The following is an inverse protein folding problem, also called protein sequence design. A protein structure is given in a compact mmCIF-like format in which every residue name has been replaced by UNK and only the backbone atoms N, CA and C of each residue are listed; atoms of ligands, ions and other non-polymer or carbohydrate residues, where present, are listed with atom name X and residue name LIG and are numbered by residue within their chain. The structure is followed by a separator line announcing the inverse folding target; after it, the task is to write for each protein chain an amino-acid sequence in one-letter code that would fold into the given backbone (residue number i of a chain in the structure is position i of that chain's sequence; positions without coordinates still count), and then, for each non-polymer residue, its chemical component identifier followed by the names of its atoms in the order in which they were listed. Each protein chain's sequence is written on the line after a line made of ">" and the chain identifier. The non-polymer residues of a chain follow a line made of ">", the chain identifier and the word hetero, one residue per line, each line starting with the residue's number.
data_IF_032575634573
#
_entry.id   IF_032575634573
#
_cell.length_a   1.000
_cell.length_b   1.000
_cell.length_c   1.000
_cell.angle_alpha   90.00
_cell.angle_beta   90.00
_cell.angle_gamma   90.00
#
_symmetry.space_group_name_H-M   'P 1'
#
loop_
_entity.id
_entity.type
_entity.pdbx_description
1 polymer ?
#
# COMPACT_ATOMS: atom_id res chain seq x y z
N UNK A 1 14.59 2.65 -4.01
CA UNK A 1 12.79 2.62 -3.78
C UNK A 1 13.38 2.89 -2.20
N UNK A 2 12.66 3.67 -1.75
CA UNK A 2 12.54 4.00 -0.03
C UNK A 2 11.74 3.03 0.92
N UNK A 3 10.80 1.88 0.10
CA UNK A 3 9.83 1.13 1.04
C UNK A 3 9.87 -0.24 0.15
N UNK A 4 9.87 -1.19 0.52
CA UNK A 4 9.32 -2.18 0.32
C UNK A 4 8.22 -2.69 0.86
N UNK A 5 7.71 -3.79 0.03
CA UNK A 5 6.57 -4.21 0.77
C UNK A 5 6.83 -6.28 0.36
N UNK A 6 6.64 -6.58 1.67
CA UNK A 6 6.80 -8.00 1.45
C UNK A 6 5.78 -8.99 1.77
N UNK A 7 5.15 -9.95 0.91
CA UNK A 7 4.28 -10.87 1.59
C UNK A 7 4.54 -11.97 0.97
N UNK A 8 3.62 -12.82 1.60
CA UNK A 8 3.28 -14.33 1.38
C UNK A 8 1.93 -14.83 1.30
N UNK A 9 1.32 -15.86 0.73
CA UNK A 9 -0.08 -16.34 0.64
C UNK A 9 0.15 -17.55 1.01
N UNK A 10 0.79 -18.33 1.13
CA UNK A 10 1.07 -19.45 1.73
C UNK A 10 1.26 -19.58 3.38
N UNK A 11 0.52 -20.82 4.04
CA UNK A 11 1.01 -20.51 5.52
C UNK A 11 -0.19 -19.66 6.43
N UNK A 12 -1.02 -19.22 5.96
CA UNK A 12 -1.73 -17.87 6.65
C UNK A 12 -1.53 -17.07 6.41
N UNK A 13 -1.36 -16.63 4.98
CA UNK A 13 -0.57 -15.35 4.84
C UNK A 13 -0.21 -14.64 5.97
N UNK A 14 0.74 -13.42 5.39
CA UNK A 14 1.42 -12.56 5.62
C UNK A 14 2.36 -11.33 4.96
N UNK A 15 2.55 -10.31 5.90
CA UNK A 15 2.80 -8.73 4.78
C UNK A 15 3.70 -8.27 6.10
N UNK A 16 5.01 -7.48 5.54
CA UNK A 16 5.92 -6.55 6.31
C UNK A 16 5.99 -5.36 4.82
N UNK A 17 5.66 -4.62 6.02
CA UNK A 17 6.54 -2.93 5.31
C UNK A 17 7.77 -2.47 5.73
N UNK A 18 8.71 -2.43 5.38
CA UNK A 18 10.13 -2.24 5.34
C UNK A 18 10.38 -0.55 4.71
N UNK A 19 11.57 -0.33 5.46
CA UNK A 19 11.58 1.34 4.78
C UNK A 19 13.22 1.03 4.98
N UNK A 20 13.65 2.03 3.96
CA UNK A 20 15.10 2.44 3.42
C UNK A 20 15.47 3.68 4.38
N UNK A 21 16.17 3.66 4.74
CA UNK A 21 17.12 4.99 5.37
C UNK A 21 18.56 4.54 5.49
N UNK A 22 19.51 3.96 4.44
CA UNK A 22 20.56 3.63 4.90
C UNK A 22 21.07 1.85 5.34
N UNK A 23 19.91 1.54 5.61
CA UNK A 23 19.51 0.11 5.55
C UNK A 23 18.28 -0.49 5.41
N UNK A 24 17.63 -1.71 5.02
CA UNK A 24 16.26 -2.09 5.36
C UNK A 24 15.96 -2.41 7.07
N UNK A 25 15.17 -1.19 7.05
CA UNK A 25 14.34 -1.89 8.62
C UNK A 25 13.13 -2.42 8.52
N UNK A 26 12.57 -3.35 8.95
CA UNK A 26 11.06 -4.05 9.07
C UNK A 26 10.40 -2.74 10.49
N UNK A 27 9.45 -2.07 9.62
CA UNK A 27 8.59 -0.59 10.24
C UNK A 27 6.90 -1.09 10.57
N UNK A 28 6.26 -2.57 9.78
CA UNK A 28 5.32 -2.99 10.06
C UNK A 28 5.15 -4.49 9.75
N UNK A 29 4.64 -5.45 10.60
CA UNK A 29 4.36 -6.59 10.13
C UNK A 29 2.72 -6.90 10.69
N UNK A 30 2.22 -8.10 9.62
CA UNK A 30 0.69 -8.85 10.70
C UNK A 30 0.74 -10.26 9.28
N UNK A 31 0.54 -10.93 9.88
CA UNK A 31 0.35 -12.43 9.52
C UNK A 31 1.45 -13.17 10.53
N UNK A 32 1.43 -15.01 9.85
CA UNK A 32 2.00 -15.99 10.39
C UNK A 32 3.61 -15.52 9.77
N UNK A 33 4.69 -15.54 10.83
CA UNK A 33 6.12 -15.13 10.53
C UNK A 33 6.23 -13.83 10.65
N UNK A 34 5.32 -12.95 10.20
CA UNK A 34 5.58 -11.53 9.40
C UNK A 34 6.51 -10.79 10.42
N UNK A 35 6.65 -10.95 11.97
CA UNK A 35 7.65 -10.51 13.09
C UNK A 35 7.29 -8.58 12.67
N UNK A 36 7.76 -7.84 13.54
CA UNK A 36 8.09 -6.46 13.47
C UNK A 36 7.29 -6.03 14.34
N UNK A 37 6.84 -4.40 14.37
CA UNK A 37 5.86 -4.18 15.18
C UNK A 37 4.67 -3.78 14.05
N UNK A 38 3.28 -4.29 15.12
CA UNK A 38 2.04 -4.27 14.54
C UNK A 38 1.84 -2.53 13.99
N UNK A 39 1.32 -2.80 12.50
CA UNK A 39 1.08 -1.64 11.94
C UNK A 39 -0.19 -1.54 11.61
N UNK A 40 -1.16 -0.26 12.21
CA UNK A 40 -2.56 0.01 12.00
C UNK A 40 -3.57 -0.21 10.30
N UNK A 41 -3.88 -0.42 10.01
CA UNK A 41 -4.09 -0.25 8.27
C UNK A 41 -3.57 -0.91 7.48
N UNK A 42 -2.22 -1.97 7.90
CA UNK A 42 -1.60 -3.29 7.25
C UNK A 42 -2.58 -4.31 7.07
N UNK A 43 -2.93 -4.23 5.86
CA UNK A 43 -3.29 -5.58 5.61
C UNK A 43 -3.13 -6.58 4.14
N UNK A 44 -3.52 -7.84 4.21
CA UNK A 44 -3.43 -8.73 3.15
C UNK A 44 -4.67 -9.56 3.22
N UNK A 45 -5.09 -9.56 2.21
CA UNK A 45 -6.33 -10.36 1.84
C UNK A 45 -6.17 -11.23 0.25
N UNK A 46 -6.75 -12.41 -0.12
CA UNK A 46 -6.65 -12.99 -1.21
C UNK A 46 -7.93 -13.62 -1.66
N UNK A 47 -7.87 -13.93 -2.98
CA UNK A 47 -8.65 -14.69 -3.49
C UNK A 47 -8.14 -15.61 -4.41
N UNK A 48 -8.93 -16.43 -5.06
CA UNK A 48 -8.54 -17.76 -6.13
C UNK A 48 -7.30 -16.70 -7.25
N UNK A 49 -7.36 -15.85 -7.37
CA UNK A 49 -6.74 -15.18 -8.77
C UNK A 49 -6.27 -13.40 -8.36
N UNK A 50 -6.58 -13.05 -7.43
CA UNK A 50 -6.09 -11.70 -7.07
C UNK A 50 -5.50 -12.11 -5.20
N UNK A 51 -4.47 -10.89 -4.88
CA UNK A 51 -3.97 -10.21 -4.18
C UNK A 51 -4.23 -8.88 -3.73
N UNK A 52 -4.58 -8.89 -2.72
CA UNK A 52 -4.66 -7.29 -2.03
C UNK A 52 -3.78 -6.42 -1.13
N UNK A 53 -2.90 -5.85 -0.97
CA UNK A 53 -2.60 -5.55 0.65
C UNK A 53 -2.65 -4.27 0.35
N UNK A 54 -3.03 -3.47 1.49
CA UNK A 54 -3.41 -2.70 1.77
C UNK A 54 -2.31 -1.92 3.03
N UNK A 55 -2.16 -0.50 2.74
CA UNK A 55 -0.78 0.22 3.73
C UNK A 55 -1.48 1.79 3.68
N UNK A 56 -1.04 2.23 4.90
CA UNK A 56 -1.76 3.43 5.09
C UNK A 56 -0.53 4.44 3.77
N UNK A 57 -0.86 5.16 3.36
CA UNK A 57 -0.15 6.36 2.58
C UNK A 57 0.76 7.12 3.76
N UNK A 58 0.34 7.24 4.88
CA UNK A 58 1.14 8.14 5.79
C UNK A 58 2.22 7.21 6.46
N UNK A 59 2.27 6.18 6.51
CA UNK A 59 3.15 4.96 7.10
C UNK A 59 4.22 4.71 5.91
N UNK A 60 4.13 5.19 4.32
CA UNK A 60 5.04 5.20 3.29
C UNK A 60 5.54 6.85 3.42
N UNK A 61 5.28 7.96 4.13
CA UNK A 61 5.76 9.11 3.98
C UNK A 61 4.56 10.00 3.17
N UNK A 62 3.77 9.32 2.71
CA UNK A 62 2.87 9.88 1.69
C UNK A 62 1.74 10.76 1.83
N UNK A 63 1.49 11.64 1.42
CA UNK A 63 -0.10 12.42 1.88
C UNK A 63 -0.78 12.72 0.15
N UNK A 64 -2.30 13.04 0.17
CA UNK A 64 -2.70 13.82 -0.87
C UNK A 64 -1.85 14.87 -1.70
N UNK A 65 -1.52 14.22 -3.11
CA UNK A 65 -0.88 15.56 -3.88
C UNK A 65 0.51 14.77 -3.88
N UNK A 66 0.77 14.05 -2.86
CA UNK A 66 2.30 13.20 -3.62
C UNK A 66 1.79 11.89 -4.71
N UNK A 67 2.91 12.14 -5.61
CA UNK A 67 2.94 10.58 -6.28
C UNK A 67 4.23 10.18 -5.99
N UNK A 68 4.17 8.95 -6.43
CA UNK A 68 5.05 7.80 -6.22
C UNK A 68 5.27 6.50 -7.24
N UNK A 69 6.62 6.44 -6.99
CA UNK A 69 6.80 4.97 -8.12
C UNK A 69 6.60 3.96 -7.48
N UNK A 70 6.22 3.02 -8.12
CA UNK A 70 6.06 0.92 -8.03
C UNK A 70 6.40 0.31 -8.85
N UNK A 71 6.83 -0.59 -8.17
CA UNK A 71 6.88 -1.48 -9.37
C UNK A 71 6.21 -2.78 -8.30
N UNK A 72 5.73 -3.92 -9.17
CA UNK A 72 4.89 -5.55 -8.50
C UNK A 72 5.86 -6.59 -8.73
N UNK A 73 5.94 -7.71 -7.89
CA UNK A 73 7.13 -8.42 -8.15
C UNK A 73 6.52 -9.93 -7.91
N UNK A 74 6.60 -10.76 -8.48
CA UNK A 74 6.13 -12.22 -7.83
C UNK A 74 7.57 -12.90 -7.71
N UNK A 75 7.75 -13.94 -6.71
CA UNK A 75 8.91 -14.35 -6.74
C UNK A 75 8.86 -16.36 -5.99
N UNK A 76 9.86 -16.58 -6.19
CA UNK A 76 9.75 -18.74 -5.55
C UNK A 76 9.51 -18.78 -3.85
N UNK A 77 9.41 -17.60 -3.52
CA UNK A 77 9.10 -17.75 -1.85
C UNK A 77 10.34 -17.96 -1.31
N UNK A 78 11.59 -18.25 -1.49
CA UNK A 78 13.02 -18.88 -1.27
C UNK A 78 14.08 -17.92 -1.07
N UNK A 79 14.47 -17.75 0.52
CA UNK A 79 15.73 -16.81 0.46
C UNK A 79 16.89 -16.03 -0.70
N UNK A 80 16.53 -15.31 -1.67
CA UNK A 80 17.69 -15.28 -2.80
C UNK A 80 16.56 -15.26 -3.89
N UNK A 81 15.44 -15.63 -4.13
CA UNK A 81 14.81 -15.48 -5.53
C UNK A 81 14.37 -14.34 -6.12
N UNK A 82 14.69 -14.12 -7.06
CA UNK A 82 14.74 -13.12 -8.12
C UNK A 82 13.30 -12.74 -8.08
N UNK A 83 12.62 -11.59 -9.10
CA UNK A 83 11.37 -11.32 -9.32
C UNK A 83 10.80 -12.14 -10.96
N UNK A 84 10.19 -13.45 -10.56
CA UNK A 84 10.07 -14.38 -11.55
C UNK A 84 8.75 -13.15 -12.76
N UNK A 85 8.47 -12.47 -12.21
CA UNK A 85 7.47 -11.85 -13.26
C UNK A 85 7.48 -10.36 -12.38
N UNK A 86 7.64 -9.21 -13.56
CA UNK A 86 7.37 -7.77 -12.86
C UNK A 86 6.24 -6.94 -13.85
N UNK A 87 5.51 -6.32 -12.66
CA UNK A 87 4.36 -5.38 -13.49
C UNK A 87 5.03 -4.48 -14.63
N UNK A 88 6.04 -4.29 -14.41
CA UNK A 88 7.32 -3.63 -15.07
C UNK A 88 7.91 -3.98 -16.61
N UNK A 89 7.28 -5.11 -17.04
CA UNK A 89 7.92 -5.86 -17.54
C UNK A 89 7.17 -6.89 -18.07
N UNK A 90 6.61 -7.10 -19.54
CA UNK A 90 5.57 -7.29 -19.94
C UNK A 90 6.46 -8.75 -20.72
N UNK A 91 7.87 -8.59 -20.72
CA UNK A 91 8.52 -10.31 -21.17
C UNK A 91 9.06 -11.06 -20.04
N UNK A 92 9.97 -11.79 -20.22
CA UNK A 92 10.79 -12.54 -18.73
C UNK A 92 11.40 -12.18 -18.45
N UNK A 93 11.16 -12.02 -16.88
CA UNK A 93 11.98 -10.96 -15.60
C UNK A 93 13.04 -11.52 -15.69
N UNK A 94 13.96 -12.77 -15.57
CA UNK A 94 14.80 -13.29 -15.65
C UNK A 94 14.50 -14.90 -15.88
N UNK A 95 15.78 -15.41 -15.90
CA UNK A 95 16.06 -16.77 -16.65
C UNK A 95 16.70 -17.78 -16.00
N UNK A 96 17.01 -17.23 -14.75
CA UNK A 96 17.08 -18.28 -13.52
C UNK A 96 17.41 -17.66 -12.24
N UNK A 97 16.93 -18.29 -10.98
CA UNK A 97 16.52 -17.80 -9.75
C UNK A 97 17.49 -17.10 -9.11
N UNK A 98 18.47 -17.39 -9.70
CA UNK A 98 19.82 -16.43 -8.78
C UNK A 98 20.30 -15.07 -9.81
N UNK A 99 19.86 -15.07 -11.11
CA UNK A 99 19.33 -13.46 -11.57
C UNK A 99 18.95 -12.34 -11.31
N UNK A 100 19.80 -11.38 -10.58
CA UNK A 100 18.98 -10.17 -9.99
C UNK A 100 18.16 -9.48 -11.34
N UNK A 101 16.75 -9.44 -10.80
CA UNK A 101 15.90 -8.03 -11.45
C UNK A 101 16.04 -7.25 -11.30
N UNK A 102 16.31 -5.56 -12.50
CA UNK A 102 16.19 -4.71 -11.98
C UNK A 102 15.12 -4.03 -12.51
N UNK A 103 13.96 -3.16 -12.31
CA UNK A 103 13.10 -2.87 -13.25
C UNK A 103 13.49 -0.93 -14.34
N UNK A 104 15.02 -1.21 -13.95
CA UNK A 104 15.90 0.59 -14.32
C UNK A 104 14.46 1.48 -14.18
N UNK A 105 14.49 2.16 -14.81
CA UNK A 105 13.27 3.64 -15.16
C UNK A 105 12.43 2.72 -15.58
N UNK A 106 11.60 1.37 -15.88
CA UNK A 106 10.44 0.90 -16.30
C UNK A 106 9.28 1.18 -14.85
N UNK A 107 9.38 1.68 -13.95
CA UNK A 107 8.39 1.38 -12.67
C UNK A 107 7.12 2.39 -13.56
N UNK A 108 6.17 2.19 -12.67
CA UNK A 108 4.89 2.64 -12.84
C UNK A 108 4.69 3.94 -11.55
N UNK A 109 3.95 4.63 -11.97
CA UNK A 109 3.70 6.02 -10.64
C UNK A 109 2.41 6.10 -11.32
N UNK A 110 1.61 6.47 -9.50
CA UNK A 110 0.77 6.70 -9.23
C UNK A 110 0.59 7.93 -8.21
N UNK A 111 -0.56 9.34 -8.53
CA UNK A 111 -0.53 10.47 -7.83
C UNK A 111 -1.75 10.07 -7.09
N UNK A 112 -1.65 10.19 -5.56
CA UNK A 112 -2.61 10.44 -4.38
C UNK A 112 -3.54 11.66 -4.51
N UNK A 113 -4.61 11.12 -4.71
CA UNK A 113 -5.77 12.15 -4.95
C UNK A 113 -6.72 12.25 -4.06
N UNK A 114 -7.13 13.63 -3.65
CA UNK A 114 -8.57 13.84 -2.25
C UNK A 114 -9.55 12.77 -2.62
N UNK A 115 -10.08 12.33 -1.52
CA UNK A 115 -11.12 11.00 -1.80
C UNK A 115 -12.01 12.52 -1.55
N UNK A 116 -13.32 12.49 -2.64
CA UNK A 116 -14.24 13.47 -2.00
C UNK A 116 -14.44 13.44 -0.56
N UNK A 117 -14.52 14.10 0.39
CA UNK A 117 -15.29 13.53 1.86
C UNK A 117 -16.69 13.92 1.67
N UNK A 118 -17.43 13.10 2.60
CA UNK A 118 -18.96 13.38 2.29
C UNK A 118 -19.61 14.24 3.86
N UNK A 119 -18.40 14.14 4.66
CA UNK A 119 -18.04 14.19 5.87
C UNK A 119 -18.63 16.46 5.51
N UNK A 120 -18.20 16.98 4.49
CA UNK A 120 -18.40 18.33 4.67
C UNK A 120 -19.29 19.11 4.15
N UNK A 121 -20.26 18.06 3.48
CA UNK A 121 -21.68 17.81 2.42
C UNK A 121 -22.55 17.48 3.87
N UNK A 122 -22.30 16.71 4.87
CA UNK A 122 -23.46 16.36 5.93
C UNK A 122 -23.12 17.78 6.96
N UNK A 123 -21.74 18.22 7.07
CA UNK A 123 -21.55 19.80 8.22
C UNK A 123 -22.59 20.39 7.42
N UNK A 124 -22.20 20.68 6.37
CA UNK A 124 -23.41 21.43 5.79
C UNK A 124 -24.88 21.90 5.88
N UNK A 125 -25.13 20.36 5.53
CA UNK A 125 -26.55 19.97 6.11
C UNK A 125 -27.03 20.37 7.12
N UNK A 126 -25.97 20.01 8.28
CA UNK A 126 -26.36 19.93 10.17
C UNK A 126 -26.42 21.36 10.30
N UNK A 127 -25.30 22.15 9.65
CA UNK A 127 -25.20 23.93 9.99
C UNK A 127 -26.50 24.36 9.29
N UNK A 128 -26.47 24.48 8.02
CA UNK A 128 -28.24 24.84 7.59
C UNK A 128 -29.29 24.28 8.47
N UNK A 129 -29.11 23.16 8.89
CA UNK A 129 -30.68 22.44 9.98
C UNK A 129 -30.38 23.84 10.97
N UNK A 130 -29.06 24.01 12.02
CA UNK A 130 -28.88 24.69 12.75
C UNK A 130 -29.77 26.15 12.54
N UNK A 131 -29.05 26.59 11.45
CA UNK A 131 -29.77 28.14 11.35
C UNK A 131 -30.80 27.98 11.36
N UNK A 132 -31.89 27.17 10.48
CA UNK A 132 -33.25 26.90 10.35
C UNK A 132 -33.97 26.96 11.61
N UNK A 133 -33.48 26.05 12.64
CA UNK A 133 -34.14 26.04 13.54
C UNK A 133 -33.88 27.16 14.84
N UNK A 134 -32.80 27.62 14.88
CA UNK A 134 -32.75 28.83 15.22
C UNK A 134 -33.68 30.44 14.84
N UNK A 135 -33.69 30.33 13.42
CA UNK A 135 -34.48 31.19 12.97
C UNK A 135 -36.10 31.08 13.46
N UNK A 136 -36.73 29.67 13.50
CA UNK A 136 -37.45 29.47 13.90
C UNK A 136 -38.27 30.02 15.00
N UNK A 137 -36.88 29.74 15.94
CA UNK A 137 -37.28 29.83 17.43
C UNK A 137 -37.45 31.27 18.15
N UNK A 138 -37.12 32.29 16.94
CA UNK A 138 -37.21 33.99 17.41
C UNK A 138 -38.07 34.54 17.15
N UNK A 139 -39.18 33.63 16.21
CA UNK A 139 -40.64 34.34 15.68
C UNK A 139 -41.85 34.05 16.59
#
# INVERSE_FOLDING_TARGET
>A
MDYWVGSWVDSGNGVQLHQFTGAWAQIGGIGSFAGGPALPGLSITKDATSLTITAPFASLGLGVGNSFFFDVYTSGGGGGDSAVDALANPSQSISDWSVPYNSGGLVDSYTITPVPEPAVAMLFGLGSLLVIQRARRRQ
#
